data_IF_407692758094
#
_entry.id   IF_407692758094
#
_cell.length_a   1.000
_cell.length_b   1.000
_cell.length_c   1.000
_cell.angle_alpha   90.00
_cell.angle_beta   90.00
_cell.angle_gamma   90.00
#
_symmetry.space_group_name_H-M   'P 1'
#
loop_
_entity.id
_entity.type
_entity.pdbx_description
1 polymer ?
#
# COMPACT_ATOMS: atom_id res chain seq x y z
N UNK A 1 -14.76 6.99 -16.06
CA UNK A 1 -15.11 5.75 -15.49
C UNK A 1 -14.77 4.45 -15.94
N UNK A 2 -14.08 3.44 -15.49
CA UNK A 2 -13.53 2.23 -16.39
C UNK A 2 -14.20 1.03 -15.55
N UNK A 3 -15.36 0.52 -16.56
CA UNK A 3 -16.35 -0.45 -15.52
C UNK A 3 -15.39 -1.86 -16.81
N UNK A 4 -14.86 -2.55 -15.34
CA UNK A 4 -14.86 -4.32 -16.17
C UNK A 4 -16.04 -5.00 -16.11
N UNK A 5 -16.48 -5.73 -17.15
CA UNK A 5 -17.65 -6.16 -17.35
C UNK A 5 -17.09 -8.34 -17.81
N UNK A 6 -16.87 -9.58 -17.02
CA UNK A 6 -17.18 -10.22 -17.17
C UNK A 6 -17.80 -11.25 -18.56
N UNK A 7 -16.79 -11.36 -19.28
CA UNK A 7 -16.76 -12.08 -20.24
C UNK A 7 -16.78 -13.38 -20.43
N UNK A 8 -17.71 -14.04 -19.77
CA UNK A 8 -17.68 -15.55 -20.59
C UNK A 8 -16.95 -16.16 -21.22
N UNK A 9 -16.01 -17.06 -21.31
CA UNK A 9 -15.73 -18.01 -22.52
C UNK A 9 -14.03 -17.51 -23.14
N UNK A 10 -13.99 -16.09 -22.75
CA UNK A 10 -13.09 -14.94 -22.99
C UNK A 10 -11.66 -15.47 -22.84
N UNK A 11 -11.36 -16.11 -22.25
CA UNK A 11 -10.19 -16.99 -21.85
C UNK A 11 -10.23 -18.18 -22.95
N UNK A 12 -11.20 -18.89 -22.91
CA UNK A 12 -10.66 -19.70 -23.82
C UNK A 12 -10.18 -19.43 -24.97
N UNK A 13 -10.98 -18.47 -25.69
CA UNK A 13 -11.41 -17.68 -26.98
C UNK A 13 -9.63 -17.39 -27.42
N UNK A 14 -8.86 -16.61 -26.33
CA UNK A 14 -7.97 -16.20 -26.46
C UNK A 14 -6.49 -17.54 -26.21
N UNK A 15 -6.75 -18.52 -25.44
CA UNK A 15 -6.24 -19.28 -25.82
C UNK A 15 -6.47 -19.99 -26.72
N UNK A 16 -7.35 -20.04 -27.38
CA UNK A 16 -7.37 -21.15 -28.79
C UNK A 16 -6.48 -20.29 -29.67
N UNK A 17 -6.53 -18.91 -29.77
CA UNK A 17 -6.21 -17.98 -30.90
C UNK A 17 -4.41 -17.98 -30.64
N UNK A 18 -3.81 -18.19 -29.27
CA UNK A 18 -3.07 -18.17 -28.77
C UNK A 18 -2.49 -19.70 -29.48
N UNK A 19 -2.80 -20.54 -29.50
CA UNK A 19 -2.57 -21.83 -29.58
C UNK A 19 -2.41 -21.94 -31.47
N UNK A 20 -3.69 -21.00 -31.92
CA UNK A 20 -3.65 -21.27 -33.03
C UNK A 20 -2.63 -19.99 -34.08
N UNK A 21 -2.33 -19.47 -33.32
CA UNK A 21 -0.72 -18.58 -34.02
C UNK A 21 0.41 -19.21 -33.94
N UNK A 22 0.34 -20.02 -32.64
CA UNK A 22 2.00 -20.08 -32.09
C UNK A 22 1.75 -21.85 -33.55
N UNK A 23 0.89 -22.66 -34.11
CA UNK A 23 0.50 -23.39 -34.91
C UNK A 23 1.03 -22.98 -36.40
N UNK A 24 0.30 -21.94 -36.68
CA UNK A 24 0.81 -20.95 -37.59
C UNK A 24 2.32 -20.90 -37.60
N UNK A 25 2.90 -19.97 -36.21
CA UNK A 25 4.32 -20.30 -37.13
C UNK A 25 5.21 -21.28 -36.39
N UNK A 26 5.07 -21.92 -35.97
CA UNK A 26 5.54 -23.26 -36.16
C UNK A 26 5.59 -23.77 -37.65
N UNK A 27 4.35 -23.96 -38.63
CA UNK A 27 4.47 -24.38 -40.00
C UNK A 27 5.63 -23.69 -40.84
N UNK A 28 5.87 -22.62 -40.38
CA UNK A 28 6.22 -21.93 -41.62
C UNK A 28 7.76 -21.66 -40.90
N UNK A 29 8.42 -22.53 -39.85
CA UNK A 29 9.76 -22.80 -39.43
C UNK A 29 10.16 -23.50 -39.88
N UNK A 30 11.55 -23.46 -40.51
CA UNK A 30 12.71 -24.51 -41.01
C UNK A 30 12.68 -25.58 -39.67
N UNK A 31 12.96 -26.95 -39.97
CA UNK A 31 13.35 -28.27 -38.80
C UNK A 31 14.27 -27.67 -38.14
N UNK A 32 15.66 -27.21 -38.88
CA UNK A 32 16.75 -26.23 -37.97
C UNK A 32 16.34 -25.53 -37.12
N UNK A 33 15.42 -24.46 -37.31
CA UNK A 33 15.13 -23.33 -36.61
C UNK A 33 13.92 -24.21 -35.09
N UNK A 34 13.05 -24.69 -35.57
CA UNK A 34 12.37 -25.77 -34.27
C UNK A 34 13.56 -26.41 -33.40
N UNK A 35 14.51 -27.31 -33.96
CA UNK A 35 15.43 -27.69 -33.28
C UNK A 35 16.64 -26.70 -32.45
N UNK A 36 16.43 -25.80 -33.09
CA UNK A 36 17.51 -24.66 -31.89
C UNK A 36 16.48 -23.93 -31.07
N UNK A 37 15.16 -23.92 -31.56
CA UNK A 37 14.40 -22.81 -30.39
C UNK A 37 14.23 -24.04 -29.06
N UNK A 38 14.26 -25.76 -29.25
CA UNK A 38 14.15 -27.03 -28.45
C UNK A 38 15.41 -27.03 -27.56
N UNK A 39 16.88 -26.37 -28.70
CA UNK A 39 18.31 -26.63 -27.54
C UNK A 39 17.96 -25.81 -26.52
N UNK A 40 17.30 -24.31 -26.89
CA UNK A 40 17.76 -22.91 -26.30
C UNK A 40 16.84 -22.76 -25.29
N UNK A 41 15.18 -23.51 -25.60
CA UNK A 41 14.75 -23.62 -24.22
C UNK A 41 14.80 -24.42 -22.89
N UNK A 42 15.37 -26.34 -23.74
CA UNK A 42 16.07 -27.27 -22.56
C UNK A 42 17.07 -25.91 -21.60
N UNK A 43 18.07 -25.08 -22.19
CA UNK A 43 19.64 -24.97 -21.71
C UNK A 43 18.70 -23.83 -20.73
N UNK A 44 18.29 -22.95 -21.16
CA UNK A 44 17.05 -21.84 -20.14
C UNK A 44 16.49 -22.77 -19.37
N UNK A 45 15.58 -23.96 -19.81
CA UNK A 45 15.42 -24.39 -17.87
C UNK A 45 16.39 -24.93 -17.55
N UNK A 46 17.43 -25.51 -17.68
CA UNK A 46 18.72 -25.96 -16.99
C UNK A 46 19.13 -25.00 -16.09
N UNK A 47 19.65 -24.09 -17.02
CA UNK A 47 19.76 -22.74 -16.05
C UNK A 47 18.91 -21.96 -14.72
N UNK A 48 18.16 -22.16 -15.42
CA UNK A 48 16.69 -21.81 -14.24
C UNK A 48 16.26 -22.48 -13.28
N UNK A 49 16.45 -23.95 -13.29
CA UNK A 49 16.81 -24.95 -12.25
C UNK A 49 18.30 -25.07 -11.32
N UNK A 50 19.15 -24.47 -12.10
CA UNK A 50 20.28 -24.63 -11.27
C UNK A 50 20.53 -24.07 -10.55
N UNK A 51 20.65 -24.30 -8.93
CA UNK A 51 21.01 -23.53 -7.47
C UNK A 51 22.50 -22.63 -8.45
N UNK A 52 22.29 -21.48 -7.55
CA UNK A 52 23.81 -20.63 -7.63
C UNK A 52 24.68 -21.19 -6.67
N UNK A 53 25.79 -20.83 -7.38
CA UNK A 53 27.42 -21.28 -6.88
C UNK A 53 27.48 -20.23 -5.06
N UNK A 54 28.38 -20.70 -3.95
CA UNK A 54 28.60 -19.98 -3.43
C UNK A 54 29.16 -18.67 -3.84
N UNK A 55 30.17 -18.93 -5.01
CA UNK A 55 30.83 -17.50 -5.13
C UNK A 55 29.44 -16.77 -5.97
N UNK A 56 28.42 -17.02 -6.30
CA UNK A 56 27.36 -16.43 -7.11
C UNK A 56 27.05 -15.68 -5.76
N UNK A 57 26.33 -16.33 -5.07
CA UNK A 57 25.95 -15.73 -2.96
C UNK A 57 26.84 -14.61 -3.03
N UNK A 58 28.35 -14.95 -3.08
CA UNK A 58 28.92 -14.47 -2.25
C UNK A 58 29.14 -12.42 -2.88
N UNK A 59 28.51 -12.68 -4.07
CA UNK A 59 28.48 -11.08 -4.62
C UNK A 59 27.38 -10.78 -4.26
N UNK A 60 26.03 -11.35 -3.50
CA UNK A 60 25.00 -10.35 -3.20
C UNK A 60 25.80 -9.29 -1.62
N UNK A 61 25.40 -8.22 -2.27
CA UNK A 61 26.08 -7.24 -1.07
C UNK A 61 25.41 -7.32 0.51
N UNK A 62 25.79 -8.37 1.14
CA UNK A 62 24.89 -8.18 2.34
C UNK A 62 25.26 -7.17 3.97
N UNK A 63 24.40 -6.59 4.25
CA UNK A 63 24.30 -5.95 5.44
C UNK A 63 25.33 -6.55 6.47
N UNK A 64 26.38 -5.66 6.93
CA UNK A 64 27.20 -6.02 7.83
C UNK A 64 26.90 -5.16 9.40
N UNK A 65 27.76 -5.51 10.89
CA UNK A 65 27.01 -4.68 11.62
C UNK A 65 27.86 -3.41 11.64
N UNK A 66 29.11 -3.43 10.78
CA UNK A 66 29.57 -2.31 10.63
C UNK A 66 29.00 -0.57 9.48
N UNK A 67 27.82 -1.53 8.89
CA UNK A 67 27.07 -0.57 8.11
C UNK A 67 25.74 -0.29 9.04
N UNK A 68 25.59 -0.72 10.42
CA UNK A 68 24.12 -0.36 11.07
C UNK A 68 24.49 0.96 11.86
N UNK A 69 23.77 2.03 11.60
CA UNK A 69 23.99 3.33 12.29
C UNK A 69 23.48 3.05 13.68
N UNK A 70 24.85 3.57 15.07
CA UNK A 70 23.97 3.42 16.23
C UNK A 70 22.86 4.45 16.75
N UNK A 71 23.14 5.56 16.11
CA UNK A 71 22.18 6.16 16.28
C UNK A 71 21.19 6.28 15.09
N UNK A 72 19.65 5.91 14.88
CA UNK A 72 19.16 6.11 13.87
C UNK A 72 18.44 7.69 13.55
N UNK A 73 18.45 7.67 11.97
CA UNK A 73 17.97 9.62 11.80
C UNK A 73 16.60 9.55 12.39
N UNK A 74 16.37 10.01 13.20
CA UNK A 74 14.89 11.19 13.83
C UNK A 74 14.37 11.67 12.31
N UNK A 75 13.52 11.94 12.14
CA UNK A 75 13.10 12.89 11.44
C UNK A 75 12.96 14.25 12.20
N UNK A 76 13.25 15.16 11.34
CA UNK A 76 13.21 16.25 12.08
C UNK A 76 11.67 16.87 12.02
N UNK A 77 10.65 17.42 12.31
CA UNK A 77 9.14 17.86 12.39
C UNK A 77 9.79 19.35 12.28
N UNK A 78 8.76 19.93 11.68
CA UNK A 78 8.12 21.57 12.03
C UNK A 78 6.99 21.46 12.50
N UNK A 79 7.03 22.27 13.69
CA UNK A 79 5.63 22.19 14.52
C UNK A 79 5.53 23.49 14.25
N UNK A 80 3.98 23.79 14.40
CA UNK A 80 3.13 24.78 14.41
C UNK A 80 1.56 24.94 15.12
N UNK A 81 1.70 25.93 15.88
CA UNK A 81 0.19 25.94 16.73
C UNK A 81 -0.76 26.60 15.60
N UNK A 82 -1.54 26.06 15.52
CA UNK A 82 -2.93 26.65 14.36
C UNK A 82 -3.76 28.02 15.29
N UNK A 83 -4.77 28.44 14.85
CA UNK A 83 -5.08 29.85 15.51
C UNK A 83 -6.50 28.63 16.68
N UNK A 84 -6.76 28.05 15.94
CA UNK A 84 -8.06 26.63 16.64
C UNK A 84 -7.11 25.57 17.48
N UNK A 85 -5.85 26.39 18.42
CA UNK A 85 -5.12 25.78 19.28
C UNK A 85 -4.75 24.02 19.01
N UNK A 86 -4.67 23.39 17.69
CA UNK A 86 -4.72 22.43 16.94
C UNK A 86 -3.19 22.57 16.35
N UNK A 87 -2.32 21.33 17.19
CA UNK A 87 -0.89 21.70 16.82
C UNK A 87 -0.89 20.25 15.37
N UNK A 88 -0.28 21.49 14.41
CA UNK A 88 0.00 20.91 13.16
C UNK A 88 2.11 20.21 13.21
N UNK A 89 2.05 19.30 12.86
CA UNK A 89 3.38 19.04 12.71
C UNK A 89 3.62 18.63 11.23
N UNK A 90 4.47 18.93 10.79
CA UNK A 90 5.01 18.91 9.16
C UNK A 90 6.02 18.07 8.92
N UNK A 91 6.44 17.24 8.36
CA UNK A 91 7.70 16.77 7.80
C UNK A 91 7.61 16.92 6.14
N UNK A 92 8.72 17.34 5.77
CA UNK A 92 8.84 17.87 4.05
C UNK A 92 9.41 16.14 3.76
N UNK A 93 8.93 15.52 3.11
CA UNK A 93 9.70 14.02 2.12
C UNK A 93 9.53 14.16 0.77
N UNK A 94 10.65 13.54 0.26
CA UNK A 94 10.05 13.49 -1.61
C UNK A 94 9.18 12.82 -1.39
N UNK A 95 7.86 12.47 -1.93
CA UNK A 95 7.01 11.79 -1.87
C UNK A 95 6.31 11.84 -3.15
N UNK A 96 7.15 11.99 -4.64
CA UNK A 96 6.41 11.98 -5.58
C UNK A 96 4.80 12.71 -5.83
N UNK A 97 4.86 14.10 -4.99
CA UNK A 97 3.51 14.89 -5.01
C UNK A 97 2.65 14.20 -4.00
N UNK A 98 2.78 13.13 -3.35
CA UNK A 98 1.86 12.62 -2.43
C UNK A 98 1.88 13.85 -1.63
N UNK A 99 0.64 13.82 -0.86
CA UNK A 99 0.76 14.24 1.29
C UNK A 99 0.05 12.87 1.63
N UNK A 100 0.88 12.81 2.68
CA UNK A 100 0.10 11.73 3.90
C UNK A 100 -0.37 12.60 4.90
N UNK A 101 -1.48 12.68 5.37
CA UNK A 101 -2.16 13.68 6.41
C UNK A 101 -2.86 12.46 7.27
N UNK A 102 -2.09 12.53 8.78
CA UNK A 102 -2.42 11.80 10.26
C UNK A 102 -3.44 12.91 10.75
N UNK A 103 -4.84 12.64 11.32
CA UNK A 103 -5.42 13.36 12.14
C UNK A 103 -5.73 12.76 13.88
N UNK A 104 -4.68 13.31 14.58
CA UNK A 104 -5.20 12.67 16.09
C UNK A 104 -5.92 13.15 17.24
N UNK A 105 -6.58 12.66 17.34
CA UNK A 105 -8.03 12.67 18.71
C UNK A 105 -7.57 12.39 20.06
N UNK A 106 -7.39 13.70 20.93
CA UNK A 106 -7.59 12.69 22.30
C UNK A 106 -8.88 12.17 22.63
N UNK A 107 -8.42 10.91 23.30
CA UNK A 107 -9.60 10.14 23.98
C UNK A 107 -9.37 9.89 25.54
N UNK A 108 -8.83 10.45 25.99
CA UNK A 108 -8.45 10.23 27.65
C UNK A 108 -10.05 10.97 27.66
N UNK A 109 -11.14 11.57 27.31
CA UNK A 109 -12.75 12.24 27.78
C UNK A 109 -13.61 10.62 27.97
N UNK A 110 -12.74 9.58 27.05
CA UNK A 110 -13.96 8.12 26.99
C UNK A 110 -13.74 7.86 27.95
N UNK A 111 -14.93 7.28 28.89
CA UNK A 111 -14.88 6.46 30.01
C UNK A 111 -14.45 5.21 30.06
N UNK A 112 -13.95 4.70 30.42
CA UNK A 112 -13.55 3.01 30.57
C UNK A 112 -14.85 1.93 30.41
N UNK A 113 -15.67 2.27 30.27
CA UNK A 113 -16.57 0.99 30.03
C UNK A 113 -16.85 1.51 28.31
N UNK A 114 -16.69 3.06 28.19
CA UNK A 114 -17.17 2.55 26.10
C UNK A 114 -15.72 2.69 25.56
N UNK A 115 -14.89 2.37 26.25
CA UNK A 115 -13.91 2.31 24.95
C UNK A 115 -13.79 1.02 24.26
N UNK A 116 -14.25 0.17 24.91
CA UNK A 116 -14.71 -1.37 23.56
C UNK A 116 -15.47 -0.38 22.11
N UNK A 117 -16.16 0.77 22.39
CA UNK A 117 -17.20 0.88 21.48
C UNK A 117 -16.13 1.93 20.85
N UNK A 118 -15.05 2.11 20.79
CA UNK A 118 -14.08 3.00 19.65
C UNK A 118 -13.67 1.92 18.42
N UNK A 119 -13.44 0.90 18.90
CA UNK A 119 -13.43 -0.40 17.59
C UNK A 119 -14.47 -0.45 17.55
N UNK A 120 -15.54 -0.08 17.48
CA UNK A 120 -16.95 -0.67 16.67
C UNK A 120 -17.03 0.88 16.05
N UNK A 121 -16.68 2.05 16.62
CA UNK A 121 -16.47 3.34 15.91
C UNK A 121 -15.72 3.35 14.52
N UNK A 122 -14.01 2.57 14.99
CA UNK A 122 -13.31 2.65 13.77
C UNK A 122 -14.11 1.48 12.40
N UNK A 123 -14.68 0.54 13.06
CA UNK A 123 -15.40 -0.80 11.90
C UNK A 123 -16.07 -0.16 10.95
N UNK A 124 -16.92 0.90 11.56
CA UNK A 124 -18.53 1.46 10.92
C UNK A 124 -17.78 2.74 10.06
N UNK A 125 -16.66 3.35 10.51
CA UNK A 125 -16.56 4.58 10.05
C UNK A 125 -15.79 4.61 8.45
N UNK A 126 -16.84 5.57 7.37
CA UNK A 126 -16.37 5.17 6.27
C UNK A 126 -17.08 4.26 5.54
N UNK A 127 -18.18 2.93 6.19
CA UNK A 127 -18.48 2.09 5.59
C UNK A 127 -20.45 2.04 6.06
N UNK A 128 -20.63 3.33 6.88
CA UNK A 128 -22.17 3.44 6.65
C UNK A 128 -22.86 4.61 5.79
N UNK A 129 -23.71 4.56 5.20
CA UNK A 129 -24.29 5.47 4.77
C UNK A 129 -24.61 7.38 6.04
N UNK A 130 -24.29 8.19 5.35
CA UNK A 130 -23.86 9.72 6.51
C UNK A 130 -25.34 10.07 6.09
N UNK A 131 -25.69 11.64 6.86
CA UNK A 131 -26.72 12.04 6.51
C UNK A 131 -26.94 13.20 5.34
N UNK A 132 -25.75 12.99 4.35
CA UNK A 132 -25.50 13.61 3.37
C UNK A 132 -25.49 13.10 2.08
N UNK A 133 -24.95 11.17 2.14
CA UNK A 133 -24.54 10.52 1.12
C UNK A 133 -24.82 8.91 1.73
N UNK A 134 -25.49 8.45 0.58
CA UNK A 134 -25.53 6.89 0.77
C UNK A 134 -23.88 6.16 0.58
N UNK A 135 -23.95 5.33 1.65
CA UNK A 135 -22.16 4.18 1.56
C UNK A 135 -21.70 4.34 0.07
N UNK A 136 -22.69 4.46 -0.62
CA UNK A 136 -21.80 3.84 -2.17
C UNK A 136 -21.22 5.09 -2.52
N UNK A 137 -21.90 6.31 -2.77
CA UNK A 137 -21.63 7.50 -3.19
C UNK A 137 -20.30 8.25 -2.27
N UNK A 138 -20.37 7.67 -0.98
CA UNK A 138 -19.07 8.44 0.16
C UNK A 138 -17.96 7.24 -0.19
N UNK A 139 -18.33 5.92 -0.55
CA UNK A 139 -17.33 4.85 -1.11
C UNK A 139 -16.21 5.58 -2.10
N UNK A 140 -17.53 5.87 -3.15
CA UNK A 140 -16.47 6.05 -4.33
C UNK A 140 -15.72 7.28 -4.21
N UNK A 141 -16.07 8.46 -3.68
CA UNK A 141 -15.88 9.73 -3.71
C UNK A 141 -14.78 9.63 -2.74
N UNK A 142 -14.08 9.03 -1.42
CA UNK A 142 -12.97 8.68 -1.05
C UNK A 142 -12.52 7.83 -1.90
N UNK A 143 -12.05 7.24 -2.79
CA UNK A 143 -11.88 6.61 -3.76
C UNK A 143 -11.19 7.64 -4.74
N UNK A 144 -11.80 8.28 -5.30
CA UNK A 144 -12.06 9.13 -6.18
C UNK A 144 -10.50 10.53 -5.62
N UNK A 145 -11.09 10.26 -4.41
CA UNK A 145 -9.89 12.15 -3.81
C UNK A 145 -8.79 11.47 -3.04
N UNK A 146 -8.69 10.33 -2.55
CA UNK A 146 -7.56 10.16 -2.06
C UNK A 146 -7.06 8.63 -2.34
N UNK A 147 -6.01 7.78 -1.29
CA UNK A 147 -5.78 6.47 -1.14
C UNK A 147 -6.38 5.78 -0.03
N UNK A 148 -7.39 6.64 -0.03
CA UNK A 148 -8.45 5.54 0.93
C UNK A 148 -8.63 6.62 2.36
N UNK A 149 -9.09 6.05 3.31
CA UNK A 149 -9.30 6.37 4.52
C UNK A 149 -9.05 4.91 5.60
N UNK A 150 -8.14 5.68 7.05
CA UNK A 150 -8.24 4.72 7.47
C UNK A 150 -8.41 5.09 9.10
N UNK A 151 -8.81 4.03 9.80
CA UNK A 151 -9.46 4.46 11.09
C UNK A 151 -8.91 3.74 12.20
N UNK A 152 -8.01 4.44 13.30
CA UNK A 152 -7.56 3.24 14.59
C UNK A 152 -8.06 3.77 15.62
N UNK A 153 -8.08 3.41 16.64
CA UNK A 153 -7.61 3.76 18.34
C UNK A 153 -6.35 3.07 18.65
N UNK A 154 -5.35 3.54 19.65
CA UNK A 154 -4.04 2.67 20.46
C UNK A 154 -4.18 3.85 21.45
N UNK A 155 -3.43 3.26 22.21
CA UNK A 155 -2.62 3.53 23.15
C UNK A 155 -1.28 3.47 23.57
N UNK A 156 -0.75 4.83 23.71
CA UNK A 156 1.08 4.06 23.99
C UNK A 156 1.26 4.93 25.10
N UNK A 157 1.98 3.96 26.27
CA UNK A 157 2.82 4.72 27.37
C UNK A 157 3.95 5.65 27.20
N UNK A 158 4.05 6.44 28.39
CA UNK A 158 4.92 7.59 27.90
C UNK A 158 6.20 6.41 28.45
N UNK A 159 7.55 6.84 27.95
CA UNK A 159 8.51 6.14 27.35
C UNK A 159 9.40 6.32 29.72
N UNK A 160 9.18 7.98 29.85
CA UNK A 160 9.55 8.24 30.84
C UNK A 160 8.85 7.81 32.34
N UNK A 161 7.42 7.50 32.03
CA UNK A 161 6.56 7.84 33.22
C UNK A 161 5.52 6.34 33.09
N UNK A 162 5.80 5.32 33.42
CA UNK A 162 4.95 3.99 32.75
C UNK A 162 3.58 4.27 32.97
N UNK A 163 3.12 5.13 34.24
CA UNK A 163 1.89 5.58 34.30
C UNK A 163 1.08 6.31 33.64
N UNK A 164 1.76 7.05 32.75
CA UNK A 164 1.02 8.19 31.99
C UNK A 164 0.96 7.44 30.60
N UNK A 165 0.00 7.41 29.96
CA UNK A 165 -0.80 7.07 28.65
C UNK A 165 -1.36 7.68 28.14
N UNK A 166 -0.98 7.49 26.65
CA UNK A 166 -1.81 8.46 25.42
C UNK A 166 -2.50 8.03 24.65
N UNK A 167 -4.09 7.87 24.75
CA UNK A 167 -4.77 7.03 23.97
C UNK A 167 -5.39 8.41 22.85
N UNK A 168 -5.16 7.68 21.79
CA UNK A 168 -5.46 8.51 20.14
C UNK A 168 -6.19 7.71 19.65
N UNK A 169 -7.91 8.28 19.14
CA UNK A 169 -8.06 7.83 17.84
C UNK A 169 -7.18 8.69 16.69
N UNK A 170 -6.96 7.85 15.37
CA UNK A 170 -6.30 8.49 14.32
C UNK A 170 -7.02 8.24 13.22
N UNK A 171 -6.95 8.94 12.19
CA UNK A 171 -7.65 9.10 11.30
C UNK A 171 -6.37 9.23 9.77
N UNK A 172 -6.18 8.30 9.14
CA UNK A 172 -5.35 8.73 8.28
C UNK A 172 -5.77 8.31 6.87
N UNK A 173 -4.65 9.41 5.80
CA UNK A 173 -4.71 9.02 4.51
C UNK A 173 -4.24 9.49 4.03
N UNK A 174 -4.21 9.33 2.44
CA UNK A 174 -2.68 10.10 1.13
C UNK A 174 -3.54 10.44 0.43
N UNK A 175 -3.17 11.42 -0.18
CA UNK A 175 -3.62 12.03 -1.59
C UNK A 175 -3.07 12.74 -2.37
N UNK A 176 -3.14 12.98 -3.46
CA UNK A 176 -2.39 14.22 -4.24
C UNK A 176 -2.28 15.28 -3.58
N UNK A 177 -1.51 15.85 -3.72
CA UNK A 177 -1.42 17.27 -2.87
C UNK A 177 -2.18 18.52 -3.24
N UNK A 178 -2.95 18.71 -4.74
CA UNK A 178 -4.16 19.14 -5.43
C UNK A 178 -5.09 18.57 -4.71
N UNK A 179 -5.18 17.43 -4.77
CA UNK A 179 -7.30 17.09 -3.66
C UNK A 179 -6.68 17.53 -2.44
N UNK A 180 -6.39 17.81 -1.52
CA UNK A 180 -6.30 18.50 -0.18
C UNK A 180 -7.14 19.01 -0.08
N UNK A 181 -7.98 20.40 -0.56
CA UNK A 181 -9.07 21.06 -0.42
C UNK A 181 -10.56 20.19 -0.33
N UNK A 182 -10.42 19.16 -1.39
CA UNK A 182 -11.44 18.33 -1.74
C UNK A 182 -11.77 17.33 -0.76
N UNK A 183 -10.38 16.91 -0.17
CA UNK A 183 -10.77 15.80 0.76
C UNK A 183 -11.06 15.78 2.12
N UNK A 184 -10.81 17.52 2.45
CA UNK A 184 -10.90 17.64 4.09
C UNK A 184 -12.90 18.32 3.97
#
# INVERSE_FOLDING_TARGET
LVIALPQPGLSEQKEKQSVEALQAWKAQQSEETLLQVIAESKELEKRQGAPDSPEQLATIPLLDRKDLKVEPDFPVWQEKKLENQVTELTQELFTSKILYLSLYFDTHIVEQKDVPYLQLVTALLGRMNTSRRPYSDLSNEINLRSGGLSFSHWAVGDKAEGSIYHPRFTVKTKMLGEDLAGAL
#
